data_IF_596008356961
#
_entry.id   IF_596008356961
#
_cell.length_a   1.000
_cell.length_b   1.000
_cell.length_c   1.000
_cell.angle_alpha   90.00
_cell.angle_beta   90.00
_cell.angle_gamma   90.00
#
_symmetry.space_group_name_H-M   'P 1'
#
loop_
_entity.id
_entity.type
_entity.pdbx_description
1 polymer ?
#
# COMPACT_ATOMS: atom_id res chain seq x y z
N UNK A 1 -1.46 -15.07 -11.33
CA UNK A 1 -2.89 -14.89 -11.95
C UNK A 1 -2.68 -13.50 -12.22
N UNK A 2 -1.63 -12.25 -11.57
CA UNK A 2 -1.36 -10.81 -11.64
C UNK A 2 -0.77 -10.13 -12.81
N UNK A 3 0.27 -10.85 -13.79
CA UNK A 3 1.28 -10.42 -14.68
C UNK A 3 0.13 -9.85 -15.68
N UNK A 4 -0.75 -10.41 -15.99
CA UNK A 4 -1.72 -9.66 -16.92
C UNK A 4 -2.08 -8.69 -16.66
N UNK A 5 -2.13 -7.92 -15.51
CA UNK A 5 -2.91 -6.70 -15.25
C UNK A 5 -1.39 -5.54 -14.58
N UNK A 6 -0.64 -6.31 -14.42
CA UNK A 6 0.89 -5.36 -14.28
C UNK A 6 0.86 -3.96 -14.87
N UNK A 7 0.42 -3.87 -16.57
CA UNK A 7 0.36 -2.72 -17.20
C UNK A 7 -0.67 -1.96 -16.38
N UNK A 8 -1.76 -2.37 -16.12
CA UNK A 8 -2.94 -1.44 -15.72
C UNK A 8 -3.16 -0.81 -14.91
N UNK A 9 -2.23 -1.61 -14.13
CA UNK A 9 -2.49 -1.17 -11.99
C UNK A 9 -1.29 0.25 -12.18
N UNK A 10 -0.13 0.16 -12.92
CA UNK A 10 0.88 1.51 -13.09
C UNK A 10 0.46 2.78 -13.76
N UNK A 11 -1.01 2.74 -14.36
CA UNK A 11 -1.68 4.00 -14.79
C UNK A 11 -2.73 3.78 -14.25
N UNK A 12 -3.46 3.65 -13.30
CA UNK A 12 -4.43 3.78 -12.72
C UNK A 12 -4.08 4.45 -11.47
N UNK A 13 -5.18 5.48 -11.67
CA UNK A 13 -5.55 6.50 -10.68
C UNK A 13 -6.71 6.15 -9.56
N UNK A 14 -7.20 5.11 -9.74
CA UNK A 14 -8.48 4.65 -8.91
C UNK A 14 -7.98 2.94 -8.64
N UNK A 15 -8.07 2.56 -7.39
CA UNK A 15 -7.85 1.11 -7.71
C UNK A 15 -8.00 0.30 -6.08
N UNK A 16 -9.33 -0.39 -6.16
CA UNK A 16 -10.12 -0.73 -5.08
C UNK A 16 -10.30 -2.42 -5.15
N UNK A 17 -9.59 -3.15 -4.16
CA UNK A 17 -8.69 -4.27 -3.84
C UNK A 17 -9.62 -4.72 -3.28
N UNK A 18 -10.24 -6.17 -3.00
CA UNK A 18 -10.48 -6.61 -1.91
C UNK A 18 -10.43 -8.94 -1.84
N UNK A 19 -10.82 -8.93 -0.98
CA UNK A 19 -10.44 -10.11 -0.49
C UNK A 19 -8.91 -10.74 -1.09
N UNK A 20 -7.93 -10.15 -1.12
CA UNK A 20 -6.94 -10.62 -1.12
C UNK A 20 -6.38 -11.61 -0.31
N UNK A 21 -6.16 -12.86 -0.78
CA UNK A 21 -5.64 -13.88 0.92
C UNK A 21 -4.09 -14.45 0.49
N UNK A 22 -3.65 -13.89 -0.79
CA UNK A 22 -2.40 -14.26 -0.99
C UNK A 22 -1.24 -13.51 -1.17
N UNK A 23 -1.92 -12.04 -0.74
CA UNK A 23 -0.68 -10.93 -0.77
C UNK A 23 -0.56 -10.36 0.64
N UNK A 24 1.11 -10.13 1.02
CA UNK A 24 1.25 -9.26 2.02
C UNK A 24 1.98 -8.53 2.13
N UNK A 25 2.28 -7.87 0.80
CA UNK A 25 2.98 -6.64 0.46
C UNK A 25 2.76 -6.06 -0.95
N UNK A 26 1.55 -5.61 -0.44
CA UNK A 26 0.85 -4.70 -1.52
C UNK A 26 2.01 -3.79 -2.66
N UNK A 27 2.69 -3.09 -2.59
CA UNK A 27 3.28 -2.44 -3.25
C UNK A 27 4.46 -3.51 -4.37
N UNK A 28 4.97 -4.53 -2.84
CA UNK A 28 6.40 -4.86 -3.81
C UNK A 28 5.69 -6.34 -4.58
N UNK A 29 3.94 -6.48 -4.32
CA UNK A 29 3.51 -8.05 -5.10
C UNK A 29 2.62 -7.52 -6.32
N UNK A 30 2.23 -6.09 -6.04
CA UNK A 30 1.45 -5.35 -7.40
C UNK A 30 1.73 -4.41 -8.45
N UNK A 31 2.62 -3.47 -7.63
CA UNK A 31 3.47 -2.93 -8.60
C UNK A 31 4.56 -2.48 -7.76
N UNK A 32 6.00 -2.72 -8.60
CA UNK A 32 6.76 -2.98 -8.17
C UNK A 32 7.54 -1.10 -7.98
N UNK A 33 6.78 -0.33 -8.97
CA UNK A 33 7.25 1.14 -9.19
C UNK A 33 6.58 2.19 -8.62
N UNK A 34 5.69 1.24 -7.24
CA UNK A 34 5.41 2.43 -6.47
C UNK A 34 3.70 2.85 -6.59
N UNK A 35 3.24 2.78 -7.67
CA UNK A 35 1.64 3.15 -7.77
C UNK A 35 2.17 5.00 -8.21
N UNK A 36 3.05 5.28 -8.82
CA UNK A 36 3.20 6.81 -9.49
C UNK A 36 1.94 8.11 -9.50
N UNK A 37 1.57 6.98 -10.23
CA UNK A 37 -0.10 7.37 -10.63
C UNK A 37 -1.35 7.73 -9.59
N UNK A 38 -1.29 6.59 -8.77
CA UNK A 38 -2.76 6.75 -8.11
C UNK A 38 -2.68 7.43 -7.33
N UNK A 39 -4.29 7.58 -7.13
CA UNK A 39 -4.71 8.52 -6.29
C UNK A 39 -5.30 8.28 -5.30
N UNK A 40 -6.32 6.86 -5.40
CA UNK A 40 -7.16 6.60 -4.64
C UNK A 40 -6.93 5.27 -4.78
N UNK A 41 -6.78 4.40 -3.41
CA UNK A 41 -6.64 3.06 -3.28
C UNK A 41 -7.40 2.96 -2.27
N UNK A 42 -8.51 1.96 -2.41
CA UNK A 42 -9.16 1.25 -1.38
C UNK A 42 -8.57 -0.81 -1.01
N UNK A 43 -8.34 -0.70 0.27
CA UNK A 43 -8.41 -2.74 0.42
C UNK A 43 -9.39 -2.81 1.53
N UNK A 44 -10.32 -3.78 1.06
CA UNK A 44 -11.18 -3.78 2.19
C UNK A 44 -11.04 -6.15 2.10
N UNK A 45 -11.08 -6.44 3.35
CA UNK A 45 -11.31 -7.80 3.42
C UNK A 45 -9.94 -8.66 2.98
N UNK A 46 -8.63 -8.30 3.34
CA UNK A 46 -7.83 -8.72 2.99
C UNK A 46 -6.92 -8.93 4.17
N UNK A 47 -6.93 -10.15 4.72
CA UNK A 47 -6.56 -10.79 5.87
C UNK A 47 -5.44 -11.19 5.23
N UNK A 48 -4.37 -11.78 4.86
CA UNK A 48 -3.15 -11.36 5.07
C UNK A 48 -2.17 -10.18 4.46
N UNK A 49 -2.56 -8.94 4.15
CA UNK A 49 -1.55 -7.78 4.38
C UNK A 49 -1.31 -7.50 5.15
N UNK A 50 -0.30 -7.33 6.12
CA UNK A 50 0.95 -6.81 6.94
C UNK A 50 1.24 -5.35 6.40
N UNK A 51 1.42 -5.10 5.21
CA UNK A 51 2.41 -3.82 4.63
C UNK A 51 1.99 -3.37 3.25
N UNK A 52 1.64 -2.57 3.66
CA UNK A 52 1.13 -1.43 2.00
C UNK A 52 2.37 -1.37 1.45
N UNK A 53 3.48 -0.66 1.92
CA UNK A 53 4.69 0.27 1.83
C UNK A 53 5.78 -0.87 2.30
N UNK A 54 6.02 -1.68 2.16
CA UNK A 54 7.59 -2.46 2.79
C UNK A 54 8.80 -2.16 2.30
N UNK A 55 9.47 -1.45 2.90
CA UNK A 55 10.83 0.30 2.74
C UNK A 55 12.12 -0.67 3.91
N UNK A 56 11.86 -2.21 3.80
CA UNK A 56 12.89 -2.74 4.95
C UNK A 56 14.49 -2.41 4.07
N UNK A 57 15.32 -2.44 4.62
CA UNK A 57 16.72 -2.44 4.07
C UNK A 57 17.16 -3.74 4.44
N UNK A 58 16.56 -5.03 4.87
CA UNK A 58 16.60 -6.12 4.95
C UNK A 58 16.32 -6.90 3.89
N UNK A 59 15.77 -6.40 2.92
CA UNK A 59 14.83 -7.04 1.48
C UNK A 59 15.69 -6.85 0.43
N UNK A 60 15.46 -7.98 -0.47
CA UNK A 60 16.29 -7.97 -1.86
C UNK A 60 15.60 -6.74 -2.79
N UNK A 61 14.62 -6.00 -2.21
CA UNK A 61 13.99 -5.21 -3.12
C UNK A 61 13.99 -3.81 -2.12
N UNK A 62 14.14 -2.10 -2.72
CA UNK A 62 13.83 -1.21 -1.77
C UNK A 62 13.19 -0.65 -2.73
N UNK A 63 12.03 0.14 -2.17
CA UNK A 63 10.88 1.33 -2.38
C UNK A 63 11.61 2.43 -3.86
N UNK A 64 10.88 2.25 -5.19
CA UNK A 64 11.37 3.50 -5.50
C UNK A 64 11.11 4.89 -5.06
N UNK A 65 12.12 6.04 -5.28
CA UNK A 65 11.39 7.40 -4.41
C UNK A 65 10.16 7.76 -5.18
N UNK A 66 9.26 8.34 -4.82
CA UNK A 66 7.69 9.03 -5.27
C UNK A 66 6.82 7.56 -5.53
N UNK A 67 7.29 6.57 -4.71
CA UNK A 67 5.56 5.40 -4.58
C UNK A 67 4.27 6.55 -3.74
N UNK A 68 3.67 5.97 -4.82
CA UNK A 68 2.47 6.43 -3.76
C UNK A 68 2.75 8.24 -3.38
N UNK A 69 3.35 8.74 -4.48
CA UNK A 69 3.49 10.22 -4.39
C UNK A 69 2.24 10.91 -5.15
N UNK A 70 1.30 10.57 -5.82
CA UNK A 70 0.12 11.20 -5.84
C UNK A 70 -1.33 10.68 -5.11
N UNK A 71 -1.18 10.00 -4.22
CA UNK A 71 -1.90 9.56 -3.24
C UNK A 71 -2.52 10.19 -2.59
N UNK A 72 -4.12 10.50 -2.61
CA UNK A 72 -4.66 11.14 -1.74
C UNK A 72 -5.36 10.41 -1.09
N UNK A 73 -5.98 9.32 -1.19
CA UNK A 73 -6.73 8.64 0.11
C UNK A 73 -6.28 7.31 -0.44
N UNK A 74 -6.47 6.61 1.06
CA UNK A 74 -6.37 5.26 1.09
C UNK A 74 -7.17 4.87 2.46
N UNK A 75 -8.30 3.98 1.92
CA UNK A 75 -9.51 3.41 2.86
C UNK A 75 -8.95 2.03 2.68
N UNK A 76 -8.56 1.77 4.66
CA UNK A 76 -8.81 0.52 5.11
C UNK A 76 -9.49 -0.32 5.61
N UNK A 77 -10.10 -1.61 5.15
CA UNK A 77 -11.16 -2.12 5.84
C UNK A 77 -10.57 -3.51 5.98
N UNK A 78 -11.53 -3.82 7.64
CA UNK A 78 -11.28 -5.40 7.91
C UNK A 78 -9.65 -5.86 7.20
N UNK A 79 -8.84 -5.16 7.78
CA UNK A 79 -7.22 -5.73 7.65
C UNK A 79 -6.52 -5.77 8.83
N UNK A 80 -6.89 -7.70 9.03
CA UNK A 80 -7.28 -7.63 11.04
C UNK A 80 -5.41 -7.98 10.59
N UNK A 81 -4.31 -8.05 10.08
CA UNK A 81 -3.17 -8.50 10.00
C UNK A 81 -2.37 -7.12 9.70
N UNK A 82 -3.09 -6.02 9.27
CA UNK A 82 -2.09 -4.92 8.84
C UNK A 82 -1.18 -4.32 10.39
N UNK A 83 0.01 -4.73 9.99
CA UNK A 83 1.13 -4.10 10.89
C UNK A 83 1.52 -2.74 10.80
N UNK A 84 1.65 -1.97 9.66
CA UNK A 84 1.84 -0.71 8.92
C UNK A 84 1.48 -0.61 7.27
N UNK A 85 1.20 1.24 7.65
CA UNK A 85 1.37 1.26 6.25
C UNK A 85 2.55 1.53 5.33
N UNK A 86 3.27 1.77 6.52
CA UNK A 86 4.72 1.72 5.69
C UNK A 86 5.60 0.92 6.91
N UNK A 87 6.70 0.11 6.29
CA UNK A 87 7.26 -0.33 7.39
C UNK A 87 8.63 -0.36 6.72
N UNK A 88 9.40 0.56 7.67
CA UNK A 88 10.68 1.22 7.39
C UNK A 88 10.72 2.43 7.30
N UNK A 89 11.82 3.05 6.42
CA UNK A 89 11.88 4.69 6.13
C UNK A 89 10.71 4.99 5.36
N UNK A 90 10.10 6.10 5.53
CA UNK A 90 8.97 6.73 4.04
C UNK A 90 10.32 7.03 3.07
N UNK A 91 9.78 6.48 2.12
CA UNK A 91 10.92 6.86 0.47
C UNK A 91 10.43 8.54 0.19
N UNK A 92 11.65 9.23 -0.23
CA UNK A 92 11.52 10.61 -0.52
C UNK A 92 10.21 10.62 -1.61
N UNK A 93 9.58 11.78 -1.03
CA UNK A 93 8.08 11.89 -2.09
C UNK A 93 7.12 11.63 -2.31
N UNK A 94 6.92 10.32 -1.02
CA UNK A 94 5.84 9.20 -0.86
C UNK A 94 5.09 10.32 0.13
N UNK A 95 3.71 10.01 0.27
CA UNK A 95 2.35 10.26 0.71
C UNK A 95 2.23 11.60 1.06
N UNK A 96 2.99 12.57 0.35
CA UNK A 96 2.93 13.98 0.27
C UNK A 96 1.41 14.69 0.95
N UNK A 97 0.32 14.20 0.38
CA UNK A 97 -1.04 14.65 0.62
C UNK A 97 -2.09 13.57 0.98
N UNK A 98 -1.38 12.61 1.59
CA UNK A 98 -2.60 11.35 2.00
C UNK A 98 -3.31 11.25 2.86
N UNK A 99 -4.85 11.25 2.90
CA UNK A 99 -5.58 10.99 3.76
C UNK A 99 -5.91 9.66 3.78
N UNK A 100 -5.76 9.36 5.35
CA UNK A 100 -6.26 7.59 5.64
C UNK A 100 -7.42 8.36 6.34
N UNK A 101 -8.58 6.96 5.91
CA UNK A 101 -9.29 6.84 6.47
C UNK A 101 -9.53 4.99 6.68
N UNK A 102 -10.09 4.77 8.05
CA UNK A 102 -9.93 3.30 8.52
C UNK A 102 -11.58 3.00 9.20
N UNK A 103 -11.64 2.17 8.95
CA UNK A 103 -13.09 1.39 9.03
C UNK A 103 -13.66 0.74 10.16
N UNK A 104 -13.82 -0.73 9.56
CA UNK A 104 -13.74 -2.08 10.19
C UNK A 104 -12.42 -1.78 11.29
N UNK A 105 -11.92 -3.60 11.45
CA UNK A 105 -11.25 -3.89 12.31
C UNK A 105 -9.76 -3.98 11.61
N UNK A 106 -9.30 -3.05 11.28
CA UNK A 106 -7.92 -2.55 10.92
C UNK A 106 -7.07 -2.03 11.89
N UNK A 107 -6.00 -2.13 12.74
CA UNK A 107 -5.61 -2.07 13.58
C UNK A 107 -4.79 -0.10 13.88
N UNK A 108 -5.56 0.53 14.63
CA UNK A 108 -5.55 2.02 14.44
C UNK A 108 -4.12 2.46 14.26
N UNK A 109 -3.49 1.68 15.24
CA UNK A 109 -1.65 1.97 15.26
C UNK A 109 -1.16 1.89 14.15
N UNK A 110 -1.49 0.82 13.32
CA UNK A 110 -0.95 0.63 12.00
C UNK A 110 -1.27 1.51 10.20
N UNK A 111 -2.30 2.65 10.88
CA UNK A 111 -2.60 3.45 9.73
C UNK A 111 -1.61 4.64 9.92
N UNK A 112 -1.12 4.82 10.72
CA UNK A 112 -0.14 6.04 10.87
C UNK A 112 1.00 5.55 9.57
N UNK A 113 1.76 6.24 8.53
CA UNK A 113 2.85 5.92 7.88
C UNK A 113 3.91 6.32 9.25
N UNK A 114 4.60 5.84 9.80
CA UNK A 114 5.77 5.59 10.86
C UNK A 114 7.06 6.00 9.85
N UNK A 115 7.79 7.44 10.51
CA UNK A 115 8.56 7.94 10.24
C UNK A 115 9.64 7.12 11.22
N UNK A 116 9.76 6.26 11.40
CA UNK A 116 10.97 5.56 12.13
C UNK A 116 12.54 6.31 12.04
#
# INVERSE_FOLDING_TARGET
MVKFFSKLLKRSQVLELGQLNDIKHVVYELDKEGFVELKYLSLWQCPTVQYILHSSTSVEWVPPPNAFCMLEELILDGLDNLEAVCHGPIPMGSFGNLRISSLASTPQEAVVPRSQ
#
